data_IF_582603946151
#
_entry.id   IF_582603946151
#
_cell.length_a   1.000
_cell.length_b   1.000
_cell.length_c   1.000
_cell.angle_alpha   90.00
_cell.angle_beta   90.00
_cell.angle_gamma   90.00
#
_symmetry.space_group_name_H-M   'P 1'
#
loop_
_entity.id
_entity.type
_entity.pdbx_description
1 polymer ?
#
# COMPACT_ATOMS: atom_id res chain seq x y z
N UNK A 1 2.90 -0.40 -1.40
CA UNK A 1 2.27 0.44 -0.82
C UNK A 1 2.42 1.51 -0.46
N UNK A 2 1.89 2.51 -0.24
CA UNK A 2 2.03 3.77 0.57
C UNK A 2 0.76 4.27 0.72
N UNK A 3 0.67 5.39 1.82
CA UNK A 3 -0.26 5.81 1.93
C UNK A 3 -0.52 7.70 1.92
N UNK A 4 -1.80 7.91 1.73
CA UNK A 4 -1.90 9.00 0.89
C UNK A 4 -2.40 10.06 2.48
N UNK A 5 -2.10 11.24 2.68
CA UNK A 5 -2.08 12.11 3.54
C UNK A 5 -3.80 12.95 3.95
N UNK A 6 -3.83 13.22 1.97
CA UNK A 6 -5.21 14.28 1.70
C UNK A 6 -5.54 13.72 0.76
N UNK A 7 -7.18 14.27 0.54
CA UNK A 7 -7.54 13.63 -0.87
C UNK A 7 -6.64 14.44 -1.76
N UNK A 8 -6.58 15.66 -2.07
CA UNK A 8 -5.94 16.32 -3.15
C UNK A 8 -4.85 15.62 -3.56
N UNK A 9 -3.49 15.27 -2.46
CA UNK A 9 -2.93 14.25 -3.54
C UNK A 9 -3.30 12.93 -4.01
N UNK A 10 -4.45 12.13 -3.89
CA UNK A 10 -5.21 11.36 -4.75
C UNK A 10 -4.94 11.52 -6.28
N UNK A 11 -6.18 12.83 -6.29
CA UNK A 11 -6.22 13.54 -7.31
C UNK A 11 -4.84 14.10 -8.14
N UNK A 12 -4.69 14.75 -7.08
CA UNK A 12 -2.97 15.44 -7.87
C UNK A 12 -2.02 13.89 -8.89
N UNK A 13 -2.15 12.37 -7.90
CA UNK A 13 -1.14 11.20 -8.16
C UNK A 13 -2.23 11.06 -9.78
N UNK A 14 -3.15 10.74 -9.66
CA UNK A 14 -3.84 10.66 -10.73
C UNK A 14 -3.91 11.41 -12.28
N UNK A 15 -3.80 12.48 -11.69
CA UNK A 15 -3.82 13.16 -12.99
C UNK A 15 -2.35 13.64 -13.70
N UNK A 16 -1.08 13.30 -12.55
CA UNK A 16 0.09 13.88 -13.21
C UNK A 16 1.05 12.17 -12.99
N UNK A 17 0.45 11.21 -12.96
CA UNK A 17 0.38 9.85 -12.89
C UNK A 17 1.80 9.64 -12.50
N UNK A 18 1.97 9.81 -10.94
CA UNK A 18 3.32 10.00 -9.87
C UNK A 18 3.03 9.82 -8.64
N UNK A 19 3.42 8.73 -8.12
CA UNK A 19 3.51 8.76 -6.62
C UNK A 19 5.00 9.28 -5.93
N UNK A 20 4.90 9.59 -4.91
CA UNK A 20 6.00 10.25 -3.53
C UNK A 20 6.35 9.34 -2.50
N UNK A 21 7.58 8.80 -2.18
CA UNK A 21 7.87 9.17 -0.52
C UNK A 21 9.33 9.26 -0.12
N UNK A 22 9.36 9.74 0.82
CA UNK A 22 10.63 9.73 1.76
C UNK A 22 11.07 8.50 1.74
N UNK A 23 12.50 8.58 0.78
CA UNK A 23 13.29 7.73 1.05
C UNK A 23 13.37 6.80 2.01
N UNK A 24 13.86 7.41 3.69
CA UNK A 24 13.79 6.80 4.39
C UNK A 24 12.64 5.70 4.73
N UNK A 25 12.06 5.59 4.07
CA UNK A 25 10.87 4.81 4.69
C UNK A 25 10.89 3.63 3.78
N UNK A 26 11.72 3.96 3.13
CA UNK A 26 12.23 2.08 2.08
C UNK A 26 13.82 1.85 2.90
N UNK A 27 13.68 0.46 3.74
CA UNK A 27 14.70 0.47 4.53
C UNK A 27 15.84 -0.05 3.83
N UNK A 28 15.32 -1.51 2.74
CA UNK A 28 16.76 -2.23 1.77
C UNK A 28 16.22 -1.31 0.38
N UNK A 29 16.75 -0.20 0.02
CA UNK A 29 17.31 0.65 -1.35
C UNK A 29 17.24 -0.23 -2.46
N UNK A 30 17.68 -1.35 -2.42
CA UNK A 30 17.42 -2.54 -3.48
C UNK A 30 16.50 -3.11 -3.95
N UNK A 31 15.24 -2.95 -3.03
CA UNK A 31 13.77 -3.21 -3.26
C UNK A 31 13.33 -2.21 -4.85
N UNK A 32 14.67 -0.88 -4.72
CA UNK A 32 13.51 0.04 -5.39
C UNK A 32 13.50 -0.44 -7.42
N UNK A 33 14.59 -1.22 -7.16
CA UNK A 33 14.57 -1.75 -8.45
C UNK A 33 13.69 -3.19 -8.88
N UNK A 34 13.08 -3.31 -7.75
CA UNK A 34 12.36 -4.63 -8.23
C UNK A 34 10.79 -4.09 -7.79
N UNK A 35 10.60 -2.68 -7.76
CA UNK A 35 9.14 -1.99 -7.66
C UNK A 35 8.73 -2.33 -9.42
N UNK A 36 7.57 -2.85 -9.31
CA UNK A 36 7.06 -3.01 -10.96
C UNK A 36 5.50 -2.43 -10.42
N UNK A 37 4.72 -2.28 -9.41
CA UNK A 37 3.57 -1.52 -9.27
C UNK A 37 3.61 -0.63 -8.01
N UNK A 38 2.79 0.52 -7.75
CA UNK A 38 2.51 1.11 -6.59
C UNK A 38 1.23 0.65 -6.53
N UNK A 39 0.80 0.95 -5.32
CA UNK A 39 -0.87 0.69 -4.96
C UNK A 39 -1.03 1.72 -4.50
N UNK A 40 -1.93 2.73 -3.64
CA UNK A 40 -2.10 3.83 -2.79
C UNK A 40 -3.49 3.19 -1.71
N UNK A 41 -2.66 3.41 0.04
CA UNK A 41 -3.66 3.26 0.35
C UNK A 41 -4.63 4.44 1.33
N UNK A 42 -5.86 4.72 0.59
CA UNK A 42 -6.62 5.81 1.43
C UNK A 42 -6.99 5.19 3.06
N UNK A 43 -6.28 5.92 3.71
CA UNK A 43 -7.10 5.74 5.53
C UNK A 43 -7.64 5.92 6.18
N UNK A 44 -8.46 5.16 7.42
CA UNK A 44 -9.85 5.64 7.44
C UNK A 44 -9.80 6.99 8.70
N UNK A 45 -8.75 7.45 9.12
CA UNK A 45 -8.11 8.65 9.39
C UNK A 45 -8.68 10.23 8.92
N UNK A 46 -8.40 10.15 7.68
CA UNK A 46 -7.92 10.95 6.38
C UNK A 46 -9.01 11.07 5.49
N UNK A 47 -9.83 9.58 5.05
CA UNK A 47 -11.18 9.62 4.28
C UNK A 47 -12.03 9.03 5.14
N UNK A 48 -12.32 10.15 5.48
CA UNK A 48 -13.71 10.40 6.31
C UNK A 48 -14.90 9.66 5.88
N UNK A 49 -15.09 9.17 5.10
CA UNK A 49 -16.57 8.53 3.92
C UNK A 49 -16.28 7.26 3.84
N UNK A 50 -17.72 6.43 4.12
CA UNK A 50 -17.56 4.90 3.85
C UNK A 50 -17.60 4.67 2.46
N UNK A 51 -16.74 3.91 2.16
CA UNK A 51 -16.60 3.55 0.69
C UNK A 51 -15.30 4.32 0.11
N UNK A 52 -14.73 4.75 0.58
CA UNK A 52 -13.15 5.59 0.24
C UNK A 52 -12.05 5.24 0.98
N UNK A 53 -12.16 4.25 1.57
CA UNK A 53 -10.93 3.61 2.59
C UNK A 53 -10.97 2.30 2.11
N UNK A 54 -9.27 1.61 2.23
CA UNK A 54 -9.05 0.85 1.39
C UNK A 54 -8.02 1.00 0.62
N UNK A 55 -7.53 0.15 -0.19
CA UNK A 55 -7.05 0.28 -1.77
C UNK A 55 -7.37 0.18 -2.84
N UNK A 56 -7.51 1.27 -3.55
CA UNK A 56 -8.50 1.18 -4.81
C UNK A 56 -7.78 1.52 -5.84
N UNK A 57 -6.61 1.96 -5.51
CA UNK A 57 -5.80 2.47 -7.12
C UNK A 57 -4.36 1.72 -7.09
N UNK A 58 -4.25 1.42 -8.37
CA UNK A 58 -3.08 0.39 -8.52
C UNK A 58 -2.53 1.01 -9.79
N UNK A 59 -0.77 1.13 -10.16
CA UNK A 59 -0.58 1.52 -11.19
C UNK A 59 1.23 1.08 -11.65
N UNK A 60 1.25 0.47 -12.68
CA UNK A 60 2.68 0.07 -13.48
C UNK A 60 3.70 1.36 -13.34
N UNK A 61 4.74 1.10 -12.44
CA UNK A 61 6.04 1.80 -12.72
C UNK A 61 6.64 1.80 -13.78
N UNK A 62 7.03 2.71 -14.92
CA UNK A 62 7.42 2.74 -15.75
C UNK A 62 9.07 3.39 -15.39
N UNK A 63 9.08 4.16 -14.63
CA UNK A 63 10.33 4.99 -13.82
C UNK A 63 10.74 5.06 -12.72
N UNK A 64 11.65 5.53 -12.04
CA UNK A 64 11.94 6.06 -10.57
C UNK A 64 12.79 6.78 -10.29
N UNK A 65 12.94 8.14 -9.02
CA UNK A 65 14.37 8.43 -9.50
C UNK A 65 14.10 8.74 -7.68
N UNK A 66 15.64 8.83 -6.89
CA UNK A 66 15.83 9.70 -6.24
C UNK A 66 15.77 11.01 -6.03
N UNK A 67 14.92 12.29 -5.58
CA UNK A 67 15.04 13.27 -5.91
C UNK A 67 14.98 14.13 -4.26
N UNK A 68 15.52 15.50 -3.86
CA UNK A 68 15.06 16.32 -2.78
C UNK A 68 13.56 16.43 -3.02
N UNK A 69 13.41 16.61 -2.05
CA UNK A 69 11.73 16.88 -1.46
C UNK A 69 11.30 18.26 -2.72
N UNK A 70 11.96 19.71 -2.46
CA UNK A 70 12.18 20.60 -3.12
C UNK A 70 12.15 20.29 -4.57
N UNK A 71 12.19 19.30 -5.05
CA UNK A 71 12.33 18.78 -6.80
C UNK A 71 10.64 18.26 -7.25
N UNK A 72 10.37 17.99 -6.05
CA UNK A 72 8.70 17.69 -6.41
C UNK A 72 7.94 19.04 -6.48
N UNK A 73 7.47 19.74 -7.44
CA UNK A 73 7.17 20.57 -8.21
C UNK A 73 5.77 20.65 -7.98
N UNK A 74 5.28 19.39 -8.12
CA UNK A 74 3.38 19.00 -7.91
C UNK A 74 3.00 19.78 -7.19
N UNK A 75 4.03 19.40 -5.60
CA UNK A 75 3.33 19.61 -4.25
C UNK A 75 4.70 20.52 -3.73
N UNK A 76 4.34 21.94 -2.94
CA UNK A 76 5.61 22.29 -2.17
C UNK A 76 5.99 21.83 -1.00
N UNK A 77 6.95 21.77 -1.44
CA UNK A 77 7.87 21.28 0.41
C UNK A 77 7.17 22.19 1.12
N UNK A 78 7.19 21.43 2.83
CA UNK A 78 6.74 22.23 4.05
C UNK A 78 8.45 22.67 4.81
N UNK A 79 8.41 23.91 4.84
CA UNK A 79 9.20 24.43 6.00
C UNK A 79 10.22 23.87 6.20
N UNK A 80 11.90 23.38 6.10
CA UNK A 80 12.38 22.52 6.74
C UNK A 80 12.38 20.97 6.66
N UNK A 81 11.81 20.80 5.22
CA UNK A 81 11.91 19.65 4.58
C UNK A 81 12.29 19.43 2.90
N UNK A 82 12.87 20.52 2.91
CA UNK A 82 13.42 20.52 1.04
C UNK A 82 14.17 19.97 0.55
N UNK A 83 15.34 19.88 2.32
CA UNK A 83 16.63 18.65 1.35
C UNK A 83 16.19 17.04 1.77
N UNK A 84 15.45 16.64 2.24
CA UNK A 84 14.57 15.38 2.54
C UNK A 84 14.57 14.75 1.19
N UNK A 85 15.34 13.61 1.23
CA UNK A 85 15.39 12.68 -0.41
C UNK A 85 13.98 12.01 0.08
N UNK A 86 13.55 12.24 -1.35
CA UNK A 86 12.38 11.13 -1.78
C UNK A 86 12.82 10.42 -2.84
N UNK A 87 11.71 9.49 -2.79
CA UNK A 87 12.17 8.69 -3.87
C UNK A 87 10.49 9.07 -4.99
N UNK A 88 10.95 9.61 -6.24
CA UNK A 88 9.32 9.75 -7.39
C UNK A 88 9.41 8.62 -8.35
N UNK A 89 8.09 7.86 -8.22
CA UNK A 89 8.05 7.03 -8.96
C UNK A 89 6.99 7.16 -10.38
N UNK A 90 7.38 7.57 -11.59
CA UNK A 90 6.72 7.73 -12.77
C UNK A 90 5.54 6.66 -12.93
N UNK A 91 4.44 6.75 -13.08
CA UNK A 91 3.35 5.15 -13.35
C UNK A 91 2.93 5.50 -14.74
N UNK A 92 2.75 4.74 -15.49
CA UNK A 92 2.30 4.44 -16.68
C UNK A 92 1.08 4.78 -16.92
N UNK A 93 -0.32 4.54 -15.86
CA UNK A 93 -1.97 4.99 -15.76
C UNK A 93 -2.14 4.18 -14.58
N UNK A 94 -2.90 4.71 -14.21
CA UNK A 94 -3.76 4.27 -12.63
C UNK A 94 -4.83 3.80 -13.12
N UNK A 95 -4.82 2.51 -12.30
CA UNK A 95 -5.96 1.54 -12.87
C UNK A 95 -6.98 1.56 -11.37
N UNK A 96 -8.06 1.43 -11.41
CA UNK A 96 -8.96 1.10 -10.12
C UNK A 96 -9.51 -0.37 -10.37
N UNK A 97 -9.42 -0.42 -8.90
CA UNK A 97 -9.68 -2.34 -8.62
C UNK A 97 -11.44 -2.04 -8.84
N UNK A 98 -11.37 -3.26 -9.53
CA UNK A 98 -13.31 -3.37 -9.39
C UNK A 98 -13.74 -3.64 -7.82
N UNK A 99 -12.93 -4.56 -6.99
CA UNK A 99 -13.12 -4.69 -5.35
C UNK A 99 -11.88 -4.05 -4.88
N UNK A 100 -12.17 -2.94 -3.84
CA UNK A 100 -11.05 -2.39 -3.17
C UNK A 100 -10.51 -3.56 -2.31
N UNK A 101 -9.41 -3.50 -1.74
CA UNK A 101 -8.67 -3.99 -0.82
C UNK A 101 -9.18 -2.90 0.49
N UNK A 102 -9.93 -3.78 1.48
CA UNK A 102 -10.66 -3.23 3.02
C UNK A 102 -8.91 -2.96 3.72
N UNK A 103 -9.24 -2.17 4.81
CA UNK A 103 -8.58 -2.34 5.57
C UNK A 103 -8.70 -2.79 6.51
N UNK A 104 -9.81 -3.53 6.97
CA UNK A 104 -10.21 -4.54 7.80
C UNK A 104 -9.82 -4.46 9.69
N UNK A 105 -10.05 -3.33 9.67
CA UNK A 105 -9.62 -2.85 11.08
C UNK A 105 -7.86 -2.24 10.93
N UNK A 106 -7.30 -2.63 10.24
CA UNK A 106 -5.88 -2.21 10.42
C UNK A 106 -5.21 -1.02 9.61
N UNK A 107 -4.31 -0.76 9.91
CA UNK A 107 -3.24 0.58 9.09
C UNK A 107 -2.11 0.03 8.55
N UNK A 108 -1.55 0.99 7.80
CA UNK A 108 -0.24 1.19 7.20
C UNK A 108 0.55 2.27 7.28
N UNK A 109 1.23 2.37 8.06
CA UNK A 109 2.17 3.30 9.10
C UNK A 109 2.82 4.20 7.74
N UNK A 110 3.48 3.17 6.94
CA UNK A 110 5.07 3.95 6.23
C UNK A 110 4.57 2.99 4.86
N UNK A 111 4.88 1.86 4.46
CA UNK A 111 4.81 1.32 3.43
C UNK A 111 4.73 -0.11 3.40
N UNK A 112 4.03 -0.99 2.40
CA UNK A 112 4.15 -2.60 2.79
C UNK A 112 4.42 -2.62 1.73
N UNK A 113 5.22 -3.70 1.38
CA UNK A 113 5.62 -4.71 0.23
C UNK A 113 4.66 -5.93 -0.07
N UNK A 114 4.72 -6.40 -1.33
CA UNK A 114 3.58 -7.61 -1.11
C UNK A 114 3.84 -8.00 -3.23
N UNK A 115 3.55 -9.58 -3.14
CA UNK A 115 3.88 -9.53 -4.92
C UNK A 115 2.85 -9.44 -5.16
N UNK A 116 2.51 -9.23 -6.88
CA UNK A 116 1.10 -9.19 -7.33
C UNK A 116 0.34 -10.40 -7.53
N UNK A 117 0.72 -11.16 -7.06
CA UNK A 117 0.00 -12.53 -6.62
C UNK A 117 -0.84 -12.42 -5.54
N UNK A 118 -0.18 -11.90 -4.44
CA UNK A 118 -1.27 -11.67 -3.21
C UNK A 118 -1.96 -10.60 -3.60
N UNK A 119 -1.52 -9.79 -4.06
CA UNK A 119 -2.46 -7.84 -4.55
C UNK A 119 -3.19 -8.33 -5.00
N UNK A 120 -3.73 -9.27 -5.98
CA UNK A 120 -4.82 -9.28 -7.02
C UNK A 120 -5.43 -10.00 -6.36
N UNK A 121 -5.38 -10.95 -4.76
CA UNK A 121 -6.65 -11.92 -4.69
C UNK A 121 -6.89 -11.14 -3.33
N UNK A 122 -5.99 -10.51 -1.93
CA UNK A 122 -6.85 -9.90 -1.26
C UNK A 122 -7.67 -9.23 -1.27
N UNK A 123 -8.55 -9.67 -0.15
CA UNK A 123 -9.72 -8.86 0.11
C UNK A 123 -9.79 -7.56 1.56
N UNK A 124 -8.49 -7.90 2.45
CA UNK A 124 -8.00 -6.80 3.30
C UNK A 124 -6.56 -6.98 3.37
N UNK A 125 -6.44 -5.82 3.84
CA UNK A 125 -4.53 -5.55 3.75
C UNK A 125 -4.11 -6.30 4.76
N UNK A 126 -4.84 -7.25 5.72
CA UNK A 126 -3.87 -7.76 6.07
C UNK A 126 -3.34 -9.06 5.72
N UNK A 127 -4.10 -9.51 4.81
CA UNK A 127 -3.85 -10.90 3.73
C UNK A 127 -2.69 -10.38 2.99
N UNK A 128 -2.20 -8.95 2.47
CA UNK A 128 -0.96 -8.47 2.07
C UNK A 128 0.03 -9.06 2.59
N UNK A 129 0.21 -9.34 3.48
CA UNK A 129 1.63 -9.87 4.73
C UNK A 129 2.11 -11.56 4.84
N UNK A 130 1.23 -12.23 4.02
CA UNK A 130 1.37 -13.32 4.12
C UNK A 130 2.92 -13.77 2.85
N UNK A 131 3.54 -13.91 3.28
CA UNK A 131 4.88 -13.71 2.52
C UNK A 131 5.64 -15.29 2.25
N UNK A 132 4.99 -16.37 3.38
CA UNK A 132 5.91 -17.58 3.64
C UNK A 132 4.77 -18.76 2.94
N UNK A 133 5.49 -19.89 2.63
CA UNK A 133 4.35 -20.69 1.73
C UNK A 133 3.32 -21.31 2.96
N UNK A 134 3.61 -21.26 4.35
CA UNK A 134 2.54 -21.89 4.96
C UNK A 134 1.17 -21.73 5.13
N UNK A 135 1.83 -19.86 5.70
CA UNK A 135 0.24 -19.22 5.64
C UNK A 135 0.11 -19.02 4.67
N UNK A 136 0.98 -18.87 2.75
CA UNK A 136 0.00 -18.94 1.66
C UNK A 136 -0.86 -20.20 1.72
N UNK A 137 -0.25 -21.22 2.21
CA UNK A 137 -1.14 -22.87 2.07
C UNK A 137 -2.40 -22.76 3.23
N UNK A 138 -2.21 -22.29 4.16
CA UNK A 138 -3.39 -22.38 5.09
C UNK A 138 -4.76 -21.38 4.75
N UNK A 139 -4.20 -19.97 3.99
CA UNK A 139 -5.28 -18.96 3.73
C UNK A 139 -6.15 -19.57 2.47
N UNK A 140 -5.44 -20.37 1.43
CA UNK A 140 -6.01 -20.83 0.69
C UNK A 140 -6.61 -22.03 0.90
N UNK A 141 -6.67 -22.61 1.91
CA UNK A 141 -7.10 -23.52 2.21
C UNK A 141 -8.53 -23.05 2.94
N UNK A 142 -8.13 -22.19 3.63
CA UNK A 142 -9.26 -21.05 4.37
C UNK A 142 -10.21 -20.83 3.30
N UNK A 143 -9.69 -20.23 2.22
CA UNK A 143 -10.59 -19.37 1.13
C UNK A 143 -11.37 -20.43 0.78
N UNK A 144 -11.47 -21.42 0.33
CA UNK A 144 -12.03 -22.28 -0.51
C UNK A 144 -12.90 -22.33 0.44
N UNK A 145 -13.44 -22.52 2.03
CA UNK A 145 -14.40 -22.66 2.69
C UNK A 145 -15.33 -21.37 2.58
N UNK A 146 -14.75 -20.02 2.83
CA UNK A 146 -15.35 -19.08 2.85
C UNK A 146 -14.38 -17.77 3.05
N UNK A 147 -14.65 -16.34 3.54
CA UNK A 147 -14.19 -15.31 3.71
C UNK A 147 -13.08 -15.48 4.82
N UNK A 148 -12.20 -14.93 4.62
CA UNK A 148 -10.65 -15.58 5.51
C UNK A 148 -10.75 -14.08 6.43
N UNK A 149 -9.99 -14.12 7.71
CA UNK A 149 -9.67 -13.01 8.14
C UNK A 149 -8.50 -13.38 8.60
N UNK A 150 -7.57 -12.58 8.33
CA UNK A 150 -6.03 -12.83 9.44
C UNK A 150 -6.10 -11.95 10.27
N UNK A 151 -5.15 -12.72 11.03
CA UNK A 151 -4.88 -11.55 12.66
C UNK A 151 -3.35 -11.41 12.45
N UNK A 152 -3.20 -10.27 12.82
CA UNK A 152 -1.93 -9.99 13.26
C UNK A 152 -1.00 -9.80 14.45
N UNK A 153 0.19 -9.64 14.67
CA UNK A 153 0.51 -9.60 15.79
C UNK A 153 0.50 -7.63 16.33
N UNK A 154 0.09 -6.98 15.46
CA UNK A 154 0.07 -5.42 15.22
C UNK A 154 -0.60 -5.01 14.65
N UNK A 155 -1.25 -3.78 14.76
CA UNK A 155 -2.50 -3.20 14.39
C UNK A 155 -2.21 -2.57 12.89
N UNK A 156 -1.06 -2.19 12.79
CA UNK A 156 -0.26 -1.63 11.42
C UNK A 156 0.50 -2.52 11.09
N UNK A 157 0.18 -3.03 9.92
CA UNK A 157 0.68 -4.51 8.41
C UNK A 157 1.69 -4.13 8.17
N UNK A 158 2.27 -3.45 8.22
CA UNK A 158 3.76 -3.22 7.93
C UNK A 158 4.90 -2.91 9.33
N UNK A 159 4.18 -2.71 10.59
CA UNK A 159 4.85 -3.27 11.65
C UNK A 159 4.22 -4.68 12.34
N UNK A 160 3.91 -5.47 11.78
CA UNK A 160 3.96 -6.60 12.24
C UNK A 160 4.53 -7.56 11.58
N UNK A 161 5.26 -8.16 12.82
CA UNK A 161 6.21 -9.16 12.27
C UNK A 161 5.82 -10.61 12.24
N UNK A 162 4.60 -11.10 12.62
CA UNK A 162 4.03 -12.31 12.27
C UNK A 162 2.45 -12.48 12.05
N UNK A 163 1.87 -13.56 11.56
CA UNK A 163 0.79 -14.09 11.19
C UNK A 163 0.13 -14.70 12.55
N UNK A 164 -0.52 -14.13 13.24
CA UNK A 164 -1.05 -14.48 14.93
C UNK A 164 -2.01 -16.14 14.47
N UNK A 165 -2.55 -15.84 13.09
CA UNK A 165 -4.28 -16.89 12.95
C UNK A 165 -4.68 -16.37 11.61
N UNK A 166 -5.17 -17.70 10.65
CA UNK A 166 -5.76 -17.33 9.32
C UNK A 166 -7.38 -18.18 9.81
N UNK A 167 -8.74 -17.43 9.59
CA UNK A 167 -9.82 -18.00 10.45
C UNK A 167 -10.69 -18.08 9.43
N UNK A 168 -11.80 -18.43 8.74
CA UNK A 168 -12.76 -18.56 7.81
C UNK A 168 -13.89 -17.64 8.86
N UNK A 169 -13.96 -16.80 8.36
CA UNK A 169 -15.79 -15.85 9.04
C UNK A 169 -16.91 -16.54 8.99
N UNK A 170 -17.12 -16.94 10.34
CA UNK A 170 -18.75 -17.42 10.28
C UNK A 170 -19.18 -16.84 9.55
N UNK A 171 -20.39 -17.26 9.01
CA UNK A 171 -21.48 -15.88 8.14
C UNK A 171 -22.91 -15.89 9.12
#
# INVERSE_FOLDING_TARGET
>A
MGSLREPSQLEMALKLRFYHMPLKNIVDHKLLTQIEYIAMCQSRKKFLGPGNTGIHWFGRVLDWKVVRRREITERPARPGTEEELYVKFTIERWERRDKPIALGGQGIYTCLYTSKYMFDRASEIAELKLENEEDLREWREARRLGKVKVQLDHSDVDLAENVVGIRVEES
#
